data_IF_277581384603
#
_entry.id   IF_277581384603
#
_cell.length_a   1.000
_cell.length_b   1.000
_cell.length_c   1.000
_cell.angle_alpha   90.00
_cell.angle_beta   90.00
_cell.angle_gamma   90.00
#
_symmetry.space_group_name_H-M   'P 1'
#
loop_
_entity.id
_entity.type
_entity.pdbx_description
1 polymer ?
#
# COMPACT_ATOMS: atom_id res chain seq x y z
N UNK A 1 -14.41 87.55 10.05
CA UNK A 1 -14.53 88.94 10.79
C UNK A 1 -13.47 88.78 11.94
N UNK A 2 -12.12 88.98 11.88
CA UNK A 2 -10.76 89.12 13.12
C UNK A 2 -10.53 88.34 13.94
N UNK A 3 -9.87 87.35 13.76
CA UNK A 3 -8.32 87.66 14.33
C UNK A 3 -7.97 88.14 15.28
N UNK A 4 -7.33 87.52 16.35
CA UNK A 4 -7.09 87.82 17.55
C UNK A 4 -5.69 86.55 18.00
N UNK A 5 -4.66 86.98 17.88
CA UNK A 5 -3.11 86.10 18.07
C UNK A 5 -3.04 86.65 19.66
N UNK A 6 -2.30 85.53 20.28
CA UNK A 6 -1.35 86.27 20.98
C UNK A 6 -0.30 84.42 21.19
N UNK A 7 1.21 84.42 20.96
CA UNK A 7 2.74 84.41 20.68
C UNK A 7 2.64 83.49 22.11
N UNK A 8 3.44 82.44 22.36
CA UNK A 8 4.97 82.20 23.05
C UNK A 8 5.56 81.32 22.63
N UNK A 9 6.93 81.53 22.23
CA UNK A 9 7.84 80.55 21.86
C UNK A 9 8.89 79.99 22.98
N UNK A 10 9.20 79.03 23.34
CA UNK A 10 10.34 78.76 24.37
C UNK A 10 11.26 77.41 23.65
N UNK A 11 12.16 77.68 23.08
CA UNK A 11 13.13 76.44 22.78
C UNK A 11 14.30 76.26 24.36
N UNK A 12 14.00 75.05 24.44
CA UNK A 12 15.08 74.78 25.22
C UNK A 12 15.86 72.78 24.20
N UNK A 13 17.06 73.46 23.96
CA UNK A 13 17.57 72.30 23.67
C UNK A 13 18.43 71.00 24.78
N UNK A 14 17.76 69.44 24.51
CA UNK A 14 18.31 68.86 25.60
C UNK A 14 18.90 67.32 25.25
N UNK A 15 19.90 67.20 25.29
CA UNK A 15 20.69 66.38 25.07
C UNK A 15 21.31 64.79 24.91
N UNK A 16 21.49 64.55 24.45
CA UNK A 16 21.68 62.79 23.69
C UNK A 16 21.97 61.95 25.03
N UNK A 17 21.02 61.18 24.94
CA UNK A 17 21.72 59.73 25.52
C UNK A 17 21.00 58.33 25.01
N UNK A 18 21.97 57.92 24.67
CA UNK A 18 21.67 56.70 23.43
C UNK A 18 22.13 55.59 24.57
N UNK A 19 20.97 55.28 25.31
CA UNK A 19 21.19 53.70 25.53
C UNK A 19 20.33 52.27 25.05
N UNK A 20 21.13 52.17 24.24
CA UNK A 20 20.44 50.96 23.37
C UNK A 20 20.21 49.74 24.38
N UNK A 21 19.01 49.37 24.94
CA UNK A 21 18.71 48.27 25.49
C UNK A 21 18.42 46.85 24.63
N UNK A 22 19.27 45.78 24.61
CA UNK A 22 19.14 44.87 23.43
C UNK A 22 17.70 44.38 24.19
N UNK A 23 16.55 44.23 23.69
CA UNK A 23 15.23 43.99 23.27
C UNK A 23 15.50 42.65 22.82
N UNK A 24 16.76 41.24 23.17
CA UNK A 24 16.37 40.15 23.23
C UNK A 24 15.24 39.63 23.42
N UNK A 25 14.04 39.77 22.38
CA UNK A 25 12.91 39.02 21.95
C UNK A 25 13.51 37.72 21.34
N UNK A 26 14.10 36.86 22.64
CA UNK A 26 13.87 35.60 21.88
C UNK A 26 12.82 35.03 21.29
N UNK A 27 12.47 35.49 19.88
CA UNK A 27 11.22 34.64 19.38
C UNK A 27 11.35 33.52 20.03
N UNK A 28 10.51 32.93 20.72
CA UNK A 28 9.67 31.88 20.93
C UNK A 28 9.21 31.12 19.15
N UNK A 29 10.51 29.88 18.69
CA UNK A 29 10.01 29.24 17.48
C UNK A 29 8.63 28.96 17.92
N UNK A 30 7.38 29.60 17.41
CA UNK A 30 6.07 28.80 17.20
C UNK A 30 6.79 27.20 16.42
N UNK A 31 6.65 26.26 17.55
CA UNK A 31 6.50 24.95 17.19
C UNK A 31 5.99 24.30 16.17
N UNK A 32 6.01 24.61 14.74
CA UNK A 32 5.43 24.59 13.52
C UNK A 32 4.23 23.55 13.88
N UNK A 33 2.63 23.65 14.98
CA UNK A 33 1.92 22.29 14.51
C UNK A 33 1.23 21.74 13.46
N UNK A 34 2.47 21.87 12.12
CA UNK A 34 2.03 21.03 10.92
C UNK A 34 2.60 19.72 11.59
N UNK A 35 2.17 19.40 12.47
CA UNK A 35 2.04 17.52 12.63
C UNK A 35 1.13 16.96 11.33
N UNK A 36 2.26 17.44 9.97
CA UNK A 36 1.73 17.16 8.91
C UNK A 36 1.30 15.76 8.86
N UNK A 37 0.08 15.56 7.78
CA UNK A 37 -0.74 14.48 7.10
C UNK A 37 0.71 13.57 6.99
N UNK A 38 0.78 12.54 7.55
CA UNK A 38 2.10 11.41 6.90
C UNK A 38 1.74 10.77 5.25
N UNK A 39 2.22 11.56 4.41
CA UNK A 39 1.95 11.17 3.19
C UNK A 39 2.74 10.16 2.49
N UNK A 40 2.64 9.12 2.12
CA UNK A 40 3.84 8.38 0.75
C UNK A 40 4.06 9.13 0.48
N UNK A 41 5.64 9.26 -0.40
CA UNK A 41 6.11 9.77 -2.17
C UNK A 41 4.42 10.00 -3.17
N UNK A 42 4.38 10.69 -3.91
CA UNK A 42 3.35 10.18 -4.18
C UNK A 42 3.43 8.96 -5.67
N UNK A 43 4.82 8.60 -6.05
CA UNK A 43 5.01 7.57 -6.78
C UNK A 43 4.65 6.26 -5.68
N UNK A 44 4.71 6.50 -5.02
CA UNK A 44 4.02 5.06 -3.79
C UNK A 44 2.57 5.24 -3.54
N UNK A 45 2.32 6.11 -3.70
CA UNK A 45 0.47 6.05 -3.70
C UNK A 45 -0.23 5.36 -4.97
N UNK A 46 1.03 5.91 -5.95
CA UNK A 46 0.78 5.63 -7.59
C UNK A 46 0.57 3.77 -7.40
N UNK A 47 1.51 3.25 -7.06
CA UNK A 47 1.94 2.14 -6.62
C UNK A 47 0.86 1.49 -5.92
N UNK A 48 0.53 1.71 -4.99
CA UNK A 48 -0.57 1.18 -4.16
C UNK A 48 -2.07 1.28 -4.60
N UNK A 49 -2.21 2.40 -5.44
CA UNK A 49 -3.31 2.88 -6.22
C UNK A 49 -3.59 1.62 -6.91
N UNK A 50 -2.32 1.24 -7.65
CA UNK A 50 -2.64 -0.08 -9.06
C UNK A 50 -2.60 -1.09 -8.57
N UNK A 51 -2.15 -1.58 -6.96
CA UNK A 51 -2.27 -2.52 -6.71
C UNK A 51 -3.94 -3.11 -6.08
N UNK A 52 -4.29 -1.90 -5.34
CA UNK A 52 -6.30 -1.91 -4.63
C UNK A 52 -7.05 -1.92 -6.59
N UNK A 53 -6.21 -1.70 -7.12
CA UNK A 53 -7.38 -1.08 -8.45
C UNK A 53 -7.25 -2.63 -9.05
N UNK A 54 -6.20 -3.10 -8.87
CA UNK A 54 -5.94 -4.40 -10.20
C UNK A 54 -6.49 -5.55 -8.60
N UNK A 55 -6.66 -5.67 -7.60
CA UNK A 55 -7.07 -6.33 -6.62
C UNK A 55 -8.71 -6.44 -6.71
N UNK A 56 -9.25 -5.07 -6.67
CA UNK A 56 -10.55 -4.86 -6.92
C UNK A 56 -11.19 -5.24 -7.96
N UNK A 57 -10.67 -4.96 -9.11
CA UNK A 57 -11.02 -5.24 -10.39
C UNK A 57 -11.24 -6.65 -10.70
N UNK A 58 -10.15 -7.16 -10.52
CA UNK A 58 -10.20 -8.92 -10.98
C UNK A 58 -10.90 -9.67 -10.35
N UNK A 59 -11.03 -9.11 -8.48
CA UNK A 59 -11.56 -10.25 -8.54
C UNK A 59 -13.50 -10.04 -8.08
N UNK A 60 -13.73 -8.76 -9.12
CA UNK A 60 -15.26 -8.73 -10.00
C UNK A 60 -15.79 -9.67 -11.28
N UNK A 61 -14.63 -10.21 -11.38
CA UNK A 61 -14.45 -11.00 -12.88
C UNK A 61 -15.45 -12.31 -12.24
N UNK A 62 -16.82 -12.63 -12.50
CA UNK A 62 -17.65 -13.29 -12.54
C UNK A 62 -18.24 -15.04 -13.76
N UNK A 63 -18.17 -16.04 -13.18
CA UNK A 63 -18.88 -17.08 -14.07
C UNK A 63 -20.31 -16.22 -14.72
N UNK A 64 -20.77 -17.20 -16.00
CA UNK A 64 -21.86 -16.78 -16.58
C UNK A 64 -21.17 -16.57 -18.06
N UNK A 65 -20.50 -16.57 -18.73
CA UNK A 65 -19.93 -16.15 -19.77
C UNK A 65 -20.74 -16.65 -21.35
N UNK A 66 -21.73 -15.94 -22.27
CA UNK A 66 -22.43 -16.36 -23.04
C UNK A 66 -21.64 -16.69 -24.38
N UNK A 67 -20.21 -16.27 -24.18
CA UNK A 67 -19.53 -15.89 -26.06
C UNK A 67 -17.91 -15.59 -25.52
N UNK A 68 -17.10 -16.17 -26.75
CA UNK A 68 -15.81 -15.75 -26.84
C UNK A 68 -15.35 -14.31 -26.08
N UNK A 69 -16.16 -13.30 -26.68
CA UNK A 69 -15.88 -11.55 -25.98
C UNK A 69 -15.68 -11.44 -24.76
N UNK A 70 -16.47 -11.41 -24.14
CA UNK A 70 -16.53 -11.96 -22.73
C UNK A 70 -15.87 -12.25 -21.51
N UNK A 71 -15.17 -13.69 -22.55
CA UNK A 71 -14.00 -14.35 -22.45
C UNK A 71 -12.97 -13.25 -22.46
N UNK A 72 -12.61 -12.84 -23.29
CA UNK A 72 -11.57 -12.01 -24.07
C UNK A 72 -11.24 -10.55 -23.15
N UNK A 73 -12.87 -10.58 -22.70
CA UNK A 73 -13.26 -8.94 -21.44
C UNK A 73 -11.96 -9.83 -20.32
N UNK A 74 -12.40 -10.68 -19.78
CA UNK A 74 -12.03 -11.13 -18.26
C UNK A 74 -10.76 -11.56 -18.79
N UNK A 75 -10.17 -12.07 -19.18
CA UNK A 75 -8.80 -12.09 -19.76
C UNK A 75 -8.13 -10.90 -19.77
N UNK A 76 -8.31 -10.55 -20.39
CA UNK A 76 -7.62 -8.95 -20.65
C UNK A 76 -7.55 -8.04 -19.28
N UNK A 77 -8.67 -8.08 -18.41
CA UNK A 77 -9.03 -7.51 -17.13
C UNK A 77 -7.93 -8.49 -16.20
N UNK A 78 -7.93 -9.64 -16.03
CA UNK A 78 -7.24 -10.25 -15.54
C UNK A 78 -5.60 -10.36 -15.34
N UNK A 79 -5.37 -10.18 -16.48
CA UNK A 79 -3.73 -9.73 -16.87
C UNK A 79 -3.55 -8.53 -16.75
N UNK A 80 -4.13 -7.76 -16.20
CA UNK A 80 -3.88 -6.35 -16.77
C UNK A 80 -3.01 -5.37 -15.38
N UNK A 81 -1.72 -6.33 -15.04
CA UNK A 81 -1.52 -5.95 -14.21
C UNK A 81 0.45 -6.04 -14.39
N UNK A 82 1.42 -5.13 -14.20
CA UNK A 82 2.68 -5.40 -14.62
C UNK A 82 3.49 -6.50 -13.49
N UNK A 83 4.02 -7.10 -13.29
CA UNK A 83 4.71 -7.88 -12.08
C UNK A 83 4.97 -7.30 -11.34
N UNK A 84 6.41 -6.30 -11.83
CA UNK A 84 7.14 -5.37 -11.04
C UNK A 84 6.53 -4.48 -10.24
N UNK A 85 5.37 -3.70 -10.73
CA UNK A 85 4.53 -2.25 -10.51
C UNK A 85 3.50 -3.39 -9.29
N UNK A 86 2.99 -4.27 -9.72
CA UNK A 86 1.90 -5.41 -8.64
C UNK A 86 2.65 -5.48 -7.60
N UNK A 87 4.21 -5.98 -7.12
CA UNK A 87 4.93 -6.00 -6.50
C UNK A 87 5.21 -5.10 -5.40
N UNK A 88 5.52 -4.01 -6.27
CA UNK A 88 5.76 -2.65 -5.36
C UNK A 88 5.14 -1.99 -4.86
N UNK A 89 3.35 -2.39 -5.71
CA UNK A 89 2.43 -1.67 -5.11
C UNK A 89 1.37 -2.32 -4.09
N UNK A 90 1.86 -3.63 -3.53
CA UNK A 90 1.60 -4.45 -2.90
C UNK A 90 2.34 -3.70 -1.68
N UNK A 91 3.04 -3.92 -1.14
CA UNK A 91 4.24 -3.36 -0.50
C UNK A 91 4.63 -1.65 -0.07
N UNK A 92 3.81 -1.37 -0.92
CA UNK A 92 3.31 0.70 -0.64
C UNK A 92 1.74 0.25 -0.24
N UNK A 93 0.85 -0.14 -0.45
CA UNK A 93 -0.17 -0.69 0.12
C UNK A 93 -0.25 -1.04 1.21
N UNK A 94 1.00 -2.10 2.03
CA UNK A 94 0.97 -2.12 3.56
C UNK A 94 1.22 -0.60 3.94
N UNK A 95 1.74 0.02 3.64
CA UNK A 95 2.63 0.95 4.07
C UNK A 95 1.33 2.08 4.01
N UNK A 96 0.52 1.93 3.29
CA UNK A 96 -0.80 3.17 3.48
C UNK A 96 -1.19 2.73 4.74
N UNK A 97 -1.60 1.39 4.68
CA UNK A 97 -2.75 1.11 5.61
C UNK A 97 -1.79 0.92 6.98
N UNK A 98 -0.36 0.85 7.13
CA UNK A 98 0.23 1.32 8.62
C UNK A 98 0.53 2.00 9.22
N UNK A 99 0.29 3.35 7.87
CA UNK A 99 0.29 4.97 8.58
C UNK A 99 -0.65 5.21 8.94
N UNK A 100 -2.39 4.53 8.66
CA UNK A 100 -3.39 4.78 9.73
C UNK A 100 -3.44 4.49 11.13
N UNK A 101 -2.15 4.17 11.97
CA UNK A 101 -2.03 4.07 13.03
C UNK A 101 -1.09 5.32 13.56
N UNK A 102 -1.86 5.97 14.20
CA UNK A 102 -0.79 7.21 14.79
C UNK A 102 0.02 7.01 15.71
N UNK A 103 -0.35 5.33 16.50
CA UNK A 103 0.80 5.03 17.72
C UNK A 103 2.03 4.72 16.53
N UNK A 104 2.26 4.25 15.81
CA UNK A 104 3.16 3.39 14.54
C UNK A 104 3.77 4.94 14.61
N UNK A 105 2.72 5.82 13.39
CA UNK A 105 3.53 6.94 12.92
C UNK A 105 4.76 7.80 14.44
N UNK A 106 3.86 7.68 15.32
CA UNK A 106 4.64 8.45 16.41
C UNK A 106 5.66 8.02 16.74
N UNK A 107 6.09 6.22 16.99
CA UNK A 107 6.47 5.46 17.56
C UNK A 107 8.21 5.61 16.42
N UNK A 108 7.80 6.37 15.24
CA UNK A 108 8.75 6.07 14.15
C UNK A 108 9.43 7.22 14.06
N UNK A 109 8.64 8.31 14.31
CA UNK A 109 9.13 9.36 14.41
C UNK A 109 10.15 9.93 15.16
N UNK A 110 9.67 9.34 16.81
CA UNK A 110 10.48 9.48 17.77
C UNK A 110 12.06 8.59 17.51
N UNK A 111 11.80 7.08 17.17
CA UNK A 111 13.18 6.83 16.72
C UNK A 111 13.79 7.02 15.63
N UNK A 112 13.54 8.02 14.66
CA UNK A 112 13.91 8.15 13.88
C UNK A 112 14.92 9.49 14.42
N UNK A 113 14.34 10.26 15.23
CA UNK A 113 15.01 11.49 16.11
C UNK A 113 16.18 10.75 17.03
N UNK A 114 15.90 9.83 17.53
CA UNK A 114 16.91 8.97 18.77
C UNK A 114 17.83 8.42 18.15
N UNK A 115 17.85 8.16 17.21
CA UNK A 115 18.61 6.85 16.52
C UNK A 115 19.30 7.24 14.70
N UNK A 116 20.21 8.17 14.40
CA UNK A 116 20.81 8.20 13.14
C UNK A 116 20.77 7.28 12.45
N UNK A 117 21.10 6.02 13.03
CA UNK A 117 21.11 4.87 11.62
C UNK A 117 19.38 4.13 11.37
N UNK A 118 18.81 5.08 12.13
CA UNK A 118 17.18 4.00 11.69
C UNK A 118 16.67 3.81 10.32
N UNK A 119 17.14 4.47 9.57
CA UNK A 119 16.92 4.23 8.28
C UNK A 119 17.89 3.06 7.68
N UNK A 120 19.13 3.27 7.35
CA UNK A 120 19.95 1.66 7.66
C UNK A 120 19.48 0.49 8.13
N UNK A 121 19.30 0.48 9.20
CA UNK A 121 18.43 -0.73 10.25
C UNK A 121 17.39 -1.01 9.68
N UNK A 122 16.46 -0.66 9.09
CA UNK A 122 15.25 -0.87 8.41
C UNK A 122 15.28 -0.96 7.04
N UNK A 123 16.19 -0.59 6.29
CA UNK A 123 16.60 -0.94 5.02
C UNK A 123 17.26 -2.44 5.10
N UNK A 124 17.96 -2.75 5.68
CA UNK A 124 18.87 -3.67 6.11
C UNK A 124 17.87 -5.26 6.17
N UNK A 125 17.24 -4.22 7.58
CA UNK A 125 16.30 -5.42 8.02
C UNK A 125 14.82 -4.96 8.91
N UNK A 126 14.26 -5.25 7.80
CA UNK A 126 12.98 -4.36 7.42
C UNK A 126 11.89 -5.00 8.56
N UNK A 127 12.21 -6.21 9.47
CA UNK A 127 11.76 -7.08 10.65
C UNK A 127 11.79 -6.00 11.46
N UNK A 128 12.51 -4.77 11.93
CA UNK A 128 12.88 -4.16 12.77
C UNK A 128 11.76 -3.04 12.65
N UNK A 129 11.67 -2.88 12.25
CA UNK A 129 10.03 -1.86 11.97
C UNK A 129 8.88 -2.79 13.13
N UNK A 130 8.65 -3.58 13.64
CA UNK A 130 8.16 -4.70 14.44
C UNK A 130 8.46 -4.15 15.89
N UNK A 131 9.42 -2.74 16.04
CA UNK A 131 9.85 -2.98 17.15
C UNK A 131 9.03 -1.60 17.46
N UNK A 132 8.41 -0.90 16.52
CA UNK A 132 7.42 0.35 16.98
C UNK A 132 6.75 0.34 17.48
N UNK A 133 6.36 1.03 18.54
CA UNK A 133 4.87 1.15 19.21
C UNK A 133 3.65 1.06 18.08
N UNK A 134 2.67 0.20 18.76
CA UNK A 134 1.23 0.22 17.03
C UNK A 134 1.71 -0.88 16.08
N UNK A 135 3.05 -1.44 16.01
CA UNK A 135 3.58 -2.54 14.38
C UNK A 135 2.41 -3.40 14.83
N UNK A 136 2.26 -4.09 15.75
CA UNK A 136 1.39 -5.14 15.81
C UNK A 136 0.16 -5.16 15.57
N UNK A 137 -0.85 -3.75 15.60
CA UNK A 137 -1.44 -3.52 15.36
C UNK A 137 -2.01 -3.15 13.66
N UNK A 138 -0.69 -1.98 13.05
CA UNK A 138 -0.46 -2.41 11.44
C UNK A 138 -0.01 -3.21 11.03
N UNK A 139 0.54 -4.63 11.50
CA UNK A 139 0.88 -5.38 10.67
C UNK A 139 -0.12 -6.21 10.71
N UNK A 140 -0.80 -6.43 11.72
CA UNK A 140 -2.27 -7.10 11.99
C UNK A 140 -3.53 -6.84 10.49
N UNK A 141 -3.19 -5.42 10.50
CA UNK A 141 -4.44 -4.63 9.58
C UNK A 141 -4.21 -5.04 8.15
N UNK A 142 -2.37 -4.53 7.67
CA UNK A 142 -2.34 -5.09 6.54
C UNK A 142 -2.52 -6.73 6.18
N UNK A 143 -1.94 -7.55 6.96
CA UNK A 143 -2.04 -8.70 7.07
C UNK A 143 -3.42 -9.22 6.70
N UNK A 144 -4.64 -8.72 7.25
CA UNK A 144 -5.96 -9.39 7.33
C UNK A 144 -5.92 -8.52 5.67
N UNK A 145 -5.58 -7.19 5.58
CA UNK A 145 -5.96 -6.83 4.04
C UNK A 145 -5.85 -7.51 3.00
N UNK A 146 -4.58 -7.82 2.82
CA UNK A 146 -4.23 -8.86 1.81
C UNK A 146 -4.75 -10.17 1.90
N UNK A 147 -4.76 -10.87 3.39
CA UNK A 147 -5.75 -11.85 3.08
C UNK A 147 -7.23 -12.22 2.56
N UNK A 148 -8.01 -10.47 3.05
CA UNK A 148 -8.86 -10.65 2.28
C UNK A 148 -9.10 -10.77 0.74
N UNK A 149 -8.32 -9.49 0.23
CA UNK A 149 -8.09 -9.52 -1.43
C UNK A 149 -8.18 -10.70 -1.87
N UNK A 150 -6.52 -11.83 -1.80
CA UNK A 150 -6.32 -12.59 -2.05
C UNK A 150 -7.36 -13.52 -2.11
N UNK A 151 -8.16 -14.02 -0.73
CA UNK A 151 -9.29 -14.71 -0.95
C UNK A 151 -10.45 -14.08 -1.70
N UNK A 152 -10.72 -13.07 -1.89
CA UNK A 152 -11.67 -12.69 -2.67
C UNK A 152 -11.06 -13.07 -4.32
N UNK A 153 -9.93 -12.83 -4.92
CA UNK A 153 -9.59 -13.20 -5.96
C UNK A 153 -9.84 -14.24 -5.90
N UNK A 154 -9.34 -15.55 -5.49
CA UNK A 154 -9.33 -16.52 -5.22
C UNK A 154 -10.07 -17.81 -5.46
N UNK A 155 -11.14 -16.66 -4.45
CA UNK A 155 -12.45 -17.61 -4.39
C UNK A 155 -13.52 -17.47 -6.24
N UNK A 156 -13.13 -15.98 -6.47
CA UNK A 156 -13.66 -15.31 -7.88
C UNK A 156 -13.21 -16.96 -8.91
N UNK A 157 -11.28 -16.96 -8.94
CA UNK A 157 -10.93 -17.78 -9.83
C UNK A 157 -11.13 -18.69 -10.12
N UNK A 158 -11.90 -19.43 -8.55
CA UNK A 158 -12.04 -21.15 -8.55
C UNK A 158 -13.55 -21.21 -9.21
N UNK A 159 -14.55 -20.03 -8.67
CA UNK A 159 -15.80 -20.12 -9.70
C UNK A 159 -15.56 -19.79 -11.23
N UNK A 160 -14.76 -19.05 -11.22
CA UNK A 160 -14.48 -19.31 -13.07
C UNK A 160 -13.80 -20.56 -13.47
N UNK A 161 -13.02 -21.31 -12.90
CA UNK A 161 -12.61 -22.53 -12.82
C UNK A 161 -13.20 -23.77 -13.07
N UNK A 162 -14.51 -23.66 -12.16
CA UNK A 162 -15.85 -24.56 -12.70
C UNK A 162 -16.57 -23.81 -13.30
N UNK A 163 -16.62 -23.14 -13.59
CA UNK A 163 -17.54 -22.16 -15.00
C UNK A 163 -16.91 -23.22 -16.27
N UNK A 164 -15.45 -23.08 -16.16
CA UNK A 164 -14.75 -24.24 -17.46
C UNK A 164 -15.92 -25.22 -17.44
N UNK A 165 -15.54 -26.47 -16.27
CA UNK A 165 -16.08 -28.09 -16.41
C UNK A 165 -17.68 -27.73 -17.34
N UNK A 166 -18.35 -26.64 -16.61
CA UNK A 166 -19.80 -26.60 -16.24
C UNK A 166 -20.18 -26.20 -18.53
N UNK A 167 -19.90 -25.59 -18.62
CA UNK A 167 -19.28 -25.05 -19.90
C UNK A 167 -18.85 -26.10 -21.26
N UNK A 168 -17.82 -26.72 -20.85
CA UNK A 168 -17.36 -27.59 -21.52
C UNK A 168 -18.02 -28.50 -22.97
N UNK A 169 -19.22 -29.23 -22.26
CA UNK A 169 -20.62 -29.47 -23.23
C UNK A 169 -21.37 -28.77 -24.12
N UNK A 170 -20.88 -27.22 -23.94
CA UNK A 170 -22.21 -26.37 -24.36
C UNK A 170 -21.30 -26.07 -25.93
N UNK A 171 -22.44 -25.97 -26.60
CA UNK A 171 -22.02 -26.13 -28.42
C UNK A 171 -21.41 -24.81 -28.76
N UNK A 172 -21.66 -23.52 -27.65
CA UNK A 172 -21.07 -22.67 -27.99
C UNK A 172 -19.58 -22.56 -27.41
N UNK A 173 -19.25 -23.12 -26.47
CA UNK A 173 -17.93 -22.96 -25.81
C UNK A 173 -17.01 -24.28 -26.52
N UNK A 174 -17.08 -24.83 -27.18
CA UNK A 174 -16.87 -25.62 -28.06
C UNK A 174 -16.68 -25.28 -29.15
N UNK A 175 -16.92 -24.10 -29.86
CA UNK A 175 -16.12 -23.71 -30.76
C UNK A 175 -14.58 -23.19 -31.22
N UNK A 176 -13.76 -22.93 -31.61
CA UNK A 176 -12.65 -22.93 -31.65
C UNK A 176 -12.59 -21.37 -31.52
N UNK A 177 -11.41 -20.90 -31.08
CA UNK A 177 -11.09 -19.37 -30.87
C UNK A 177 -10.30 -18.65 -32.45
N UNK A 178 -10.99 -17.49 -32.46
CA UNK A 178 -10.81 -17.49 -33.90
C UNK A 178 -9.19 -17.10 -33.95
N UNK A 179 -8.94 -16.60 -33.31
CA UNK A 179 -7.22 -16.04 -33.47
C UNK A 179 -6.40 -16.18 -32.25
N UNK A 180 -6.11 -17.43 -32.00
CA UNK A 180 -5.39 -18.02 -30.49
C UNK A 180 -4.08 -16.97 -30.65
N UNK A 181 -3.47 -16.56 -31.16
CA UNK A 181 -1.95 -16.18 -31.51
C UNK A 181 -2.21 -14.83 -31.17
N UNK A 182 -3.13 -13.82 -32.07
CA UNK A 182 -3.14 -12.58 -31.74
C UNK A 182 -3.65 -12.00 -30.33
N UNK A 183 -4.88 -13.23 -29.76
CA UNK A 183 -4.89 -13.55 -28.23
C UNK A 183 -3.98 -13.34 -27.72
N UNK A 184 -3.33 -14.50 -27.40
CA UNK A 184 -1.80 -14.33 -26.79
C UNK A 184 -1.23 -13.36 -26.88
N UNK A 185 -0.78 -12.48 -27.98
CA UNK A 185 -0.30 -11.68 -28.56
C UNK A 185 -0.21 -10.24 -26.95
N UNK A 186 -1.74 -10.04 -27.27
CA UNK A 186 -2.23 -9.12 -26.64
C UNK A 186 -2.16 -9.69 -25.21
N UNK A 187 -2.61 -10.51 -24.83
CA UNK A 187 -2.17 -10.53 -23.35
C UNK A 187 -0.84 -10.81 -22.65
N UNK A 188 0.23 -10.69 -23.59
CA UNK A 188 1.41 -10.74 -23.44
C UNK A 188 1.59 -8.87 -22.90
N UNK A 189 1.21 -8.43 -24.20
CA UNK A 189 1.41 -6.97 -24.16
C UNK A 189 0.60 -5.84 -22.80
N UNK A 190 -0.52 -6.26 -22.78
CA UNK A 190 -1.52 -5.88 -21.58
C UNK A 190 -0.32 -6.71 -20.40
N UNK A 191 0.17 -7.60 -20.31
CA UNK A 191 0.85 -7.86 -19.13
C UNK A 191 2.41 -7.38 -18.35
N UNK A 192 3.05 -7.01 -19.82
CA UNK A 192 3.80 -6.22 -19.49
C UNK A 192 4.21 -4.44 -19.29
N UNK A 193 2.74 -4.08 -19.72
CA UNK A 193 2.07 -2.92 -19.60
C UNK A 193 1.89 -2.47 -17.75
N UNK A 194 2.36 -1.08 -17.54
CA UNK A 194 2.39 -0.51 -16.18
C UNK A 194 1.33 -0.08 -16.16
N UNK A 195 0.14 -0.12 -14.84
CA UNK A 195 -1.11 0.90 -15.38
C UNK A 195 -0.76 2.47 -14.55
N UNK A 196 -1.40 2.67 -15.39
CA UNK A 196 -1.13 4.29 -14.19
C UNK A 196 -2.75 4.59 -13.70
N UNK A 197 -2.58 4.99 -12.73
CA UNK A 197 -4.17 5.21 -11.54
C UNK A 197 -4.82 6.69 -11.79
N UNK A 198 -5.78 6.65 -11.99
CA UNK A 198 -6.45 7.87 -11.96
C UNK A 198 -6.54 8.35 -10.69
N UNK A 199 -7.25 9.94 -10.67
CA UNK A 199 -7.45 10.00 -9.31
C UNK A 199 -8.76 9.09 -8.23
N UNK A 200 -9.67 8.81 -9.45
CA UNK A 200 -10.45 7.71 -8.65
C UNK A 200 -10.06 6.72 -8.39
N UNK A 201 -8.94 6.41 -8.88
CA UNK A 201 -8.07 4.96 -8.24
C UNK A 201 -7.65 5.68 -6.76
N UNK A 202 -6.51 6.69 -6.49
CA UNK A 202 -6.24 7.05 -5.51
C UNK A 202 -7.12 7.66 -4.35
N UNK A 203 -8.38 8.42 -4.80
CA UNK A 203 -9.70 8.59 -3.74
C UNK A 203 -9.99 7.17 -3.13
N UNK A 204 -10.24 6.00 -4.07
CA UNK A 204 -10.82 4.79 -3.45
C UNK A 204 -9.39 4.19 -2.67
N UNK A 205 -8.30 4.47 -2.79
CA UNK A 205 -7.06 3.97 -1.82
C UNK A 205 -7.47 4.63 -0.47
N UNK A 206 -7.95 6.02 -0.47
CA UNK A 206 -7.97 7.12 0.79
C UNK A 206 -9.22 6.54 1.65
N UNK A 207 -9.86 6.09 0.83
CA UNK A 207 -11.13 5.25 1.34
C UNK A 207 -11.19 3.67 2.28
N UNK A 208 -10.23 3.26 2.04
CA UNK A 208 -9.58 2.00 2.62
C UNK A 208 -9.44 1.74 3.70
N UNK A 209 -10.42 1.03 4.35
CA UNK A 209 -10.84 0.69 6.04
C UNK A 209 -10.69 -0.56 6.07
N UNK A 210 -10.21 -1.37 6.82
CA UNK A 210 -9.68 -2.48 7.17
C UNK A 210 -9.84 -2.31 8.56
N UNK A 211 -11.09 -3.51 8.93
CA UNK A 211 -10.89 -3.97 10.31
C UNK A 211 -10.63 -5.46 10.26
N UNK A 212 -9.51 -5.62 11.49
CA UNK A 212 -8.78 -7.00 12.17
C UNK A 212 -9.40 -6.89 13.55
N UNK A 213 -9.07 -8.20 13.72
CA UNK A 213 -9.20 -9.21 14.99
C UNK A 213 -8.03 -9.68 14.93
N UNK A 214 -7.34 -9.08 16.15
CA UNK A 214 -5.54 -9.09 15.78
C UNK A 214 -5.47 -10.73 16.10
N UNK A 215 -4.37 -11.09 15.57
CA UNK A 215 -3.39 -11.85 16.30
C UNK A 215 -2.48 -12.08 15.65
N UNK A 216 -1.43 -13.69 15.91
CA UNK A 216 0.24 -13.32 16.12
C UNK A 216 1.21 -14.03 15.06
N UNK A 217 0.24 -13.87 13.75
CA UNK A 217 0.59 -14.05 12.29
C UNK A 217 0.62 -13.15 11.47
N UNK A 218 0.68 -11.85 11.54
CA UNK A 218 0.72 -10.86 10.97
C UNK A 218 2.14 -10.71 10.35
N UNK A 219 3.47 -10.73 10.49
CA UNK A 219 4.28 -10.54 9.90
C UNK A 219 4.93 -11.35 8.81
N UNK A 220 4.52 -11.22 7.46
CA UNK A 220 4.97 -11.78 6.89
C UNK A 220 5.97 -10.51 5.86
N UNK A 221 7.38 -11.26 5.47
CA UNK A 221 8.71 -10.58 4.66
C UNK A 221 8.02 -9.11 3.84
N UNK A 222 6.69 -9.56 3.46
CA UNK A 222 5.94 -7.96 2.47
C UNK A 222 5.35 -7.49 3.42
N UNK A 223 4.80 -8.05 4.35
CA UNK A 223 4.37 -6.73 5.53
C UNK A 223 5.59 -5.94 6.66
N UNK A 224 7.14 -7.22 6.55
CA UNK A 224 7.81 -6.13 7.13
C UNK A 224 8.01 -5.29 6.49
N UNK A 225 8.63 -4.95 4.64
CA UNK A 225 9.01 -4.13 3.87
C UNK A 225 8.03 -3.17 4.13
N UNK A 226 6.55 -3.13 4.21
CA UNK A 226 5.41 -1.84 4.01
C UNK A 226 5.86 -1.41 5.58
N UNK A 227 6.32 -1.67 6.77
CA UNK A 227 6.37 -1.55 7.65
C UNK A 227 7.36 -0.91 7.56
N UNK A 228 8.31 -0.82 7.56
CA UNK A 228 9.80 -0.36 7.27
C UNK A 228 9.13 0.86 6.49
N UNK A 229 8.50 0.60 5.03
CA UNK A 229 8.72 1.77 4.37
C UNK A 229 7.73 3.07 4.92
N UNK A 230 6.84 2.59 5.30
CA UNK A 230 5.71 3.22 6.58
C UNK A 230 6.27 4.03 7.37
N UNK A 231 7.60 3.46 8.21
CA UNK A 231 7.99 3.80 9.02
C UNK A 231 9.04 4.97 8.60
N UNK A 232 10.00 4.70 7.60
CA UNK A 232 10.78 5.83 6.85
C UNK A 232 10.08 6.90 6.01
N UNK A 233 8.63 6.86 5.53
CA UNK A 233 7.34 8.02 5.54
C UNK A 233 7.19 8.59 6.87
N UNK A 234 7.18 8.01 7.65
CA UNK A 234 6.65 8.77 8.87
C UNK A 234 7.50 9.46 9.54
N UNK A 235 8.97 9.14 9.11
CA UNK A 235 10.07 10.12 9.58
C UNK A 235 10.64 10.98 8.76
N UNK A 236 10.19 11.16 7.56
CA UNK A 236 9.99 12.03 6.45
C UNK A 236 11.61 11.22 6.24
N UNK A 237 11.67 10.03 5.43
CA UNK A 237 12.89 9.50 5.18
C UNK A 237 12.26 8.34 3.80
N UNK A 238 11.38 8.76 3.16
CA UNK A 238 10.98 7.92 1.97
C UNK A 238 11.06 8.10 1.04
N UNK A 239 11.65 10.05 0.50
CA UNK A 239 11.52 10.52 -0.52
C UNK A 239 12.94 9.94 -1.13
N UNK A 240 13.90 9.36 -1.13
CA UNK A 240 14.97 9.51 -2.07
C UNK A 240 14.67 7.85 -2.11
N UNK A 241 14.16 7.90 -3.32
CA UNK A 241 13.73 6.50 -4.52
C UNK A 241 15.12 5.62 -4.18
N UNK A 242 16.11 5.71 -4.58
CA UNK A 242 16.94 4.98 -4.21
C UNK A 242 17.70 4.43 -3.02
N UNK A 243 17.51 4.98 -2.12
CA UNK A 243 17.52 4.57 -0.83
C UNK A 243 16.45 3.78 -0.39
N UNK A 244 15.24 3.67 -0.46
CA UNK A 244 13.81 3.01 -0.51
C UNK A 244 13.69 2.04 -1.51
N UNK A 245 14.61 1.69 -2.33
CA UNK A 245 14.40 0.92 -3.45
C UNK A 245 14.50 -0.79 -3.17
N UNK A 246 15.53 -1.27 -2.11
CA UNK A 246 15.95 -2.74 -1.57
C UNK A 246 13.95 -3.08 -0.77
N UNK A 247 13.10 -1.91 -0.13
CA UNK A 247 12.39 -2.37 0.58
C UNK A 247 11.23 -2.58 -0.39
N UNK A 248 10.80 -2.73 -2.31
CA UNK A 248 10.15 -2.48 -2.58
C UNK A 248 9.96 -3.57 -3.62
N UNK A 249 11.11 -4.44 -3.51
CA UNK A 249 10.73 -6.12 -3.67
C UNK A 249 11.05 -6.88 -2.91
N UNK A 250 9.96 -7.97 -3.06
CA UNK A 250 10.31 -8.88 -2.02
C UNK A 250 10.31 -10.57 -3.16
N UNK A 251 11.26 -11.21 -3.42
CA UNK A 251 11.97 -12.11 -4.17
C UNK A 251 10.77 -13.18 -4.46
N UNK A 252 10.20 -13.68 -3.43
CA UNK A 252 9.41 -15.01 -3.42
C UNK A 252 7.99 -14.80 -4.16
N UNK A 253 7.65 -13.54 -3.83
CA UNK A 253 6.18 -13.03 -3.97
C UNK A 253 6.56 -11.90 -5.95
N UNK A 254 7.47 -11.79 -6.15
CA UNK A 254 7.79 -11.35 -7.19
C UNK A 254 8.18 -12.27 -8.92
N UNK A 255 8.74 -13.67 -7.76
CA UNK A 255 8.84 -14.85 -8.66
C UNK A 255 7.18 -15.13 -8.68
N UNK A 256 6.74 -15.62 -8.03
CA UNK A 256 5.22 -16.02 -7.83
C UNK A 256 4.50 -15.48 -8.99
N UNK A 257 4.24 -13.87 -9.17
CA UNK A 257 3.75 -12.81 -9.88
C UNK A 257 4.00 -13.46 -10.78
N UNK A 258 5.17 -13.57 -11.73
CA UNK A 258 5.92 -13.98 -12.90
C UNK A 258 5.57 -15.09 -13.46
N UNK A 259 5.79 -16.27 -12.59
CA UNK A 259 5.30 -17.63 -12.91
C UNK A 259 3.31 -17.63 -13.04
N UNK A 260 2.59 -17.17 -12.62
CA UNK A 260 1.12 -17.14 -12.54
C UNK A 260 1.07 -16.49 -14.28
N UNK A 261 1.90 -15.34 -14.80
CA UNK A 261 1.91 -14.85 -16.34
C UNK A 261 2.72 -15.98 -16.90
N UNK A 262 3.93 -16.42 -16.58
CA UNK A 262 4.09 -17.41 -17.73
C UNK A 262 3.39 -18.67 -17.67
N UNK A 263 2.36 -19.07 -16.59
CA UNK A 263 1.78 -20.38 -17.11
C UNK A 263 -0.03 -19.97 -17.65
N UNK A 264 -0.12 -19.37 -17.67
CA UNK A 264 -0.91 -17.97 -18.60
C UNK A 264 -0.87 -17.88 -19.52
N UNK A 265 0.25 -17.55 -19.85
CA UNK A 265 1.33 -18.09 -21.49
C UNK A 265 0.96 -19.13 -22.24
N UNK A 266 1.28 -20.22 -21.41
CA UNK A 266 1.93 -21.93 -21.92
C UNK A 266 0.27 -22.18 -21.93
N UNK A 267 -0.72 -21.87 -21.03
CA UNK A 267 -2.08 -22.44 -20.99
C UNK A 267 -2.72 -21.54 -22.54
N UNK A 268 -2.34 -20.43 -22.53
CA UNK A 268 -3.50 -19.86 -23.77
C UNK A 268 -2.71 -20.53 -24.97
N UNK A 269 -1.22 -20.77 -25.02
CA UNK A 269 -0.84 -21.17 -26.14
C UNK A 269 -0.91 -22.52 -26.81
N UNK A 270 -1.65 -23.42 -26.09
CA UNK A 270 -2.36 -24.48 -26.31
C UNK A 270 -3.87 -24.36 -26.74
N UNK A 271 -4.19 -23.18 -25.74
CA UNK A 271 -5.93 -23.66 -26.06
C UNK A 271 -6.61 -23.01 -26.86
N UNK A 272 -7.52 -24.02 -27.68
CA UNK A 272 -8.20 -23.73 -28.85
C UNK A 272 -9.62 -23.48 -28.75
N UNK A 273 -10.34 -24.54 -27.80
CA UNK A 273 -12.03 -23.98 -27.69
C UNK A 273 -12.19 -22.72 -26.60
N UNK A 274 -13.30 -22.01 -26.58
CA UNK A 274 -13.48 -20.61 -25.62
C UNK A 274 -13.53 -21.87 -24.13
N UNK A 275 -13.84 -23.00 -23.80
CA UNK A 275 -14.00 -23.46 -22.45
C UNK A 275 -12.66 -23.22 -21.88
N UNK A 276 -11.64 -23.56 -22.87
CA UNK A 276 -9.79 -23.79 -22.43
C UNK A 276 -9.43 -22.35 -22.15
N UNK A 277 -10.07 -21.24 -22.64
CA UNK A 277 -9.66 -19.76 -22.16
C UNK A 277 -10.37 -19.75 -21.05
N UNK A 278 -11.55 -20.27 -20.21
CA UNK A 278 -12.03 -20.20 -19.09
C UNK A 278 -11.55 -20.89 -17.85
N UNK A 279 -10.94 -21.73 -18.61
CA UNK A 279 -10.20 -22.65 -17.49
C UNK A 279 -8.77 -22.20 -17.31
N UNK A 280 -7.84 -21.37 -18.11
CA UNK A 280 -6.84 -20.74 -17.81
C UNK A 280 -6.79 -19.32 -17.70
N UNK A 281 -7.74 -18.84 -17.42
CA UNK A 281 -8.50 -17.74 -17.01
C UNK A 281 -8.48 -17.62 -15.08
N UNK A 282 -9.38 -18.90 -14.78
CA UNK A 282 -9.97 -19.42 -13.66
C UNK A 282 -8.47 -19.52 -12.97
N UNK A 283 -7.50 -20.20 -13.50
CA UNK A 283 -6.46 -20.90 -12.71
C UNK A 283 -5.52 -19.73 -12.84
N UNK A 284 -4.92 -19.67 -14.05
CA UNK A 284 -3.71 -19.17 -14.46
C UNK A 284 -4.34 -16.68 -14.42
N UNK A 285 -4.74 -17.01 -14.59
CA UNK A 285 -5.03 -15.52 -15.00
C UNK A 285 -5.36 -15.09 -13.34
N UNK A 286 -6.55 -16.04 -12.47
CA UNK A 286 -6.99 -15.23 -11.23
C UNK A 286 -5.91 -16.14 -10.12
N UNK A 287 -6.22 -17.90 -10.03
CA UNK A 287 -6.42 -18.53 -8.59
C UNK A 287 -4.95 -18.39 -8.30
N UNK A 288 -3.69 -18.84 -9.39
CA UNK A 288 -2.15 -17.98 -9.02
C UNK A 288 -2.17 -16.97 -8.57
N UNK A 289 -2.45 -16.05 -9.28
CA UNK A 289 -2.26 -14.98 -9.07
C UNK A 289 -2.32 -14.26 -6.95
N UNK A 290 -3.69 -14.96 -7.07
CA UNK A 290 -4.39 -14.27 -5.57
C UNK A 290 -3.15 -15.71 -4.67
N UNK A 291 -3.13 -16.91 -5.05
CA UNK A 291 -2.28 -17.71 -4.14
C UNK A 291 -0.99 -16.68 -3.77
N UNK A 292 -0.46 -16.38 -5.01
CA UNK A 292 0.98 -15.56 -4.79
C UNK A 292 0.62 -14.28 -4.32
N UNK A 293 -0.17 -13.97 -3.51
CA UNK A 293 -0.61 -12.84 -2.70
C UNK A 293 -1.24 -13.31 -0.73
N UNK A 294 -1.58 -14.22 -0.95
CA UNK A 294 -1.69 -15.19 -0.02
C UNK A 294 -0.74 -15.78 0.95
N UNK A 295 0.13 -16.49 -0.05
CA UNK A 295 1.35 -16.79 0.17
C UNK A 295 2.21 -15.46 1.05
N UNK A 296 2.22 -14.63 0.30
CA UNK A 296 2.96 -13.00 0.48
C UNK A 296 2.56 -12.80 1.81
N UNK A 297 1.24 -13.07 2.66
CA UNK A 297 0.74 -12.43 3.55
C UNK A 297 0.42 -13.28 4.94
N UNK A 298 1.11 -14.66 4.51
CA UNK A 298 1.60 -15.11 5.48
C UNK A 298 3.08 -15.26 6.35
N UNK A 299 2.87 -15.76 7.23
CA UNK A 299 4.57 -15.54 7.83
C UNK A 299 5.51 -16.65 7.73
N UNK A 300 6.93 -16.83 6.74
CA UNK A 300 7.26 -17.74 6.76
C UNK A 300 7.32 -18.58 7.70
N UNK A 301 7.35 -20.10 7.41
CA UNK A 301 7.96 -21.49 8.26
C UNK A 301 9.36 -21.03 9.19
N UNK A 302 8.94 -20.83 10.84
CA UNK A 302 10.40 -21.23 11.08
C UNK A 302 10.81 -19.42 11.62
N UNK A 303 10.12 -18.54 10.96
CA UNK A 303 10.15 -17.12 11.13
C UNK A 303 10.39 -17.20 13.16
N UNK A 304 10.94 -16.69 13.66
CA UNK A 304 10.51 -16.46 15.07
C UNK A 304 9.08 -15.15 15.36
N UNK A 305 8.26 -16.03 15.80
CA UNK A 305 6.95 -15.58 17.05
C UNK A 305 7.41 -14.34 17.38
N UNK A 306 7.16 -13.44 16.95
CA UNK A 306 6.74 -12.07 17.73
C UNK A 306 5.38 -12.39 18.53
N UNK A 307 5.82 -12.32 19.81
CA UNK A 307 4.89 -12.25 20.95
C UNK A 307 4.60 -10.94 21.00
N UNK A 308 3.07 -10.70 21.31
CA UNK A 308 2.79 -9.31 20.85
C UNK A 308 3.16 -8.64 22.77
N UNK A 309 3.51 -7.66 22.52
CA UNK A 309 4.29 -7.27 23.88
C UNK A 309 3.08 -6.95 24.83
N UNK A 310 2.94 -7.75 25.91
CA UNK A 310 1.90 -7.65 27.11
C UNK A 310 1.53 -6.01 27.13
N UNK A 311 0.12 -5.66 27.06
CA UNK A 311 -0.04 -4.44 27.21
C UNK A 311 0.61 -3.98 28.71
N UNK A 312 0.99 -2.68 28.86
CA UNK A 312 1.24 -2.50 30.50
C UNK A 312 0.41 -2.38 31.37
N UNK A 313 0.52 -2.92 32.35
CA UNK A 313 -0.56 -2.91 33.47
C UNK A 313 -1.25 -1.59 33.89
N UNK A 314 -2.67 -1.60 33.06
CA UNK A 314 -3.55 -0.90 33.66
C UNK A 314 -3.42 -0.22 35.57
N UNK A 315 -2.70 0.81 35.79
CA UNK A 315 -2.49 0.91 37.08
C UNK A 315 -3.91 1.85 37.33
N UNK A 316 -4.91 1.23 38.07
CA UNK A 316 -6.04 1.75 38.78
C UNK A 316 -5.58 2.65 40.31
N UNK A 317 -5.59 4.17 39.08
CA UNK A 317 -5.48 4.88 40.43
C UNK A 317 -6.55 4.70 41.24
N UNK A 318 -6.16 4.19 42.69
CA UNK A 318 -7.22 4.59 43.42
C UNK A 318 -7.75 5.65 43.91
N UNK A 319 -8.69 6.21 43.72
CA UNK A 319 -9.53 7.05 44.45
C UNK A 319 -9.52 6.91 46.06
N UNK A 320 -8.54 7.96 46.69
CA UNK A 320 -8.66 7.40 48.11
C UNK A 320 -10.48 8.38 48.23
N UNK A 321 -11.13 7.87 49.12
CA UNK A 321 -12.01 8.89 49.61
C UNK A 321 -11.73 9.23 50.88
N UNK A 322 -11.15 10.60 51.27
CA UNK A 322 -11.83 11.32 52.50
C UNK A 322 -12.52 11.97 52.94
#
# INVERSE_FOLDING_TARGET
>A
MRLGIRTILAATAGTLFLTAVPAGVAAARDVDASAGVVDLPARLVDSASAYETYMSKAATISPGFRNGEEIQRALNASASYEAKQLEEGAIAYVATLALQDPRFVRSARMAAQADPYFATRLISDPASAGDLSGADGAAALASAALKDQGGRLLSAGKAIKQEAYDVQRQAWAKGNVANPTARLARIKAISTTRYKPTPEDRARLETVSVRSRGGGDAYSPLVNRGLALAALAAAGQADDAERIKPLLSDQKFGFALRMAKLNLYQCLSVARPHYEDVFCLGVHGMAETASAVLDASTPQPGAPRRVAAAAPPVVQASVRSD
#
